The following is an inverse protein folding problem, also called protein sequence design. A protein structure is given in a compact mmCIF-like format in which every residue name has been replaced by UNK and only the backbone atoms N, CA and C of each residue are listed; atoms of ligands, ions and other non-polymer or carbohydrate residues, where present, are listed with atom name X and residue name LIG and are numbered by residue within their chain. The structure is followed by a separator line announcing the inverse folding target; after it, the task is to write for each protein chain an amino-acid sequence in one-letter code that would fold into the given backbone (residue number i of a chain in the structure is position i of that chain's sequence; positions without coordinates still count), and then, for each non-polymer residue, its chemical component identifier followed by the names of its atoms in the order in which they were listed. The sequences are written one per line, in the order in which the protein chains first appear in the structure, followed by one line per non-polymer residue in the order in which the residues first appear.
data_IF_626280816711
#
_entry.id   IF_626280816711
#
_cell.length_a   1.000
_cell.length_b   1.000
_cell.length_c   1.000
_cell.angle_alpha   90.00
_cell.angle_beta   90.00
_cell.angle_gamma   90.00
#
_symmetry.space_group_name_H-M   'P 1'
#
loop_
_entity.id
_entity.type
_entity.pdbx_description
1 polymer ?
#
# COMPACT_ATOMS: atom_id res chain seq x y z
N UNK A 1 -19.16 -16.44 -8.55
CA UNK A 1 -18.37 -15.62 -7.85
C UNK A 1 -18.49 -14.47 -8.18
N UNK A 2 -18.70 -13.73 -7.24
CA UNK A 2 -18.77 -12.21 -7.11
C UNK A 2 -17.09 -11.42 -6.63
N UNK A 3 -16.22 -11.92 -7.30
CA UNK A 3 -14.70 -11.63 -6.33
C UNK A 3 -14.66 -10.33 -7.65
N UNK A 4 -14.07 -9.15 -7.27
CA UNK A 4 -13.58 -8.50 -8.11
C UNK A 4 -12.18 -7.86 -8.06
N UNK A 5 -11.37 -8.26 -7.05
CA UNK A 5 -9.94 -7.91 -7.35
C UNK A 5 -9.36 -9.05 -6.51
N UNK A 6 -8.31 -9.34 -6.75
CA UNK A 6 -7.49 -10.60 -6.26
C UNK A 6 -5.35 -10.34 -6.46
N UNK A 7 -5.25 -9.96 -5.24
CA UNK A 7 -4.12 -9.75 -4.79
C UNK A 7 -2.90 -11.05 -5.68
N UNK A 8 -2.04 -11.00 -6.38
CA UNK A 8 -1.10 -11.96 -6.66
C UNK A 8 0.21 -11.94 -5.90
N UNK A 9 0.67 -12.74 -5.82
CA UNK A 9 1.80 -12.52 -4.86
C UNK A 9 2.52 -14.24 -4.94
N UNK A 10 3.73 -14.36 -5.32
CA UNK A 10 4.45 -15.22 -5.54
C UNK A 10 5.02 -16.34 -4.31
N UNK A 11 4.64 -15.77 -3.34
CA UNK A 11 4.36 -16.91 -1.98
C UNK A 11 5.71 -16.54 -1.58
N UNK A 12 6.26 -17.18 -0.63
CA UNK A 12 7.08 -17.50 0.59
C UNK A 12 7.82 -19.00 -0.11
N UNK A 13 9.15 -18.76 -0.28
CA UNK A 13 10.55 -20.56 -0.34
C UNK A 13 10.42 -20.21 -1.77
N UNK A 14 10.98 -21.70 -2.55
CA UNK A 14 11.30 -21.48 -3.99
C UNK A 14 10.15 -21.70 -4.80
N UNK A 15 9.82 -21.31 -6.18
CA UNK A 15 8.27 -21.15 -6.59
C UNK A 15 8.78 -21.30 -7.67
N UNK A 16 8.47 -22.47 -8.74
CA UNK A 16 8.69 -22.91 -10.30
C UNK A 16 7.91 -21.91 -10.53
N UNK A 17 7.37 -21.09 -10.65
CA UNK A 17 6.19 -19.69 -11.04
C UNK A 17 6.23 -18.54 -10.32
N UNK A 18 6.58 -17.66 -10.61
CA UNK A 18 6.59 -15.84 -9.96
C UNK A 18 5.29 -15.26 -10.28
N UNK A 19 4.93 -14.10 -9.44
CA UNK A 19 3.86 -13.36 -9.98
C UNK A 19 3.84 -12.62 -10.92
N UNK A 20 5.40 -12.56 -11.54
CA UNK A 20 5.50 -11.89 -12.86
C UNK A 20 4.86 -12.35 -13.99
N UNK A 21 5.87 -13.91 -13.74
CA UNK A 21 5.19 -15.09 -15.08
C UNK A 21 3.97 -15.06 -14.88
N UNK A 22 3.42 -14.88 -13.76
CA UNK A 22 1.49 -15.58 -14.28
C UNK A 22 0.93 -14.03 -14.78
N UNK A 23 0.95 -12.54 -14.57
CA UNK A 23 0.76 -11.82 -15.35
C UNK A 23 1.46 -11.69 -17.09
N UNK A 24 2.55 -11.77 -16.84
CA UNK A 24 3.02 -11.95 -18.46
C UNK A 24 1.99 -13.08 -19.73
N UNK A 25 1.67 -14.17 -18.53
CA UNK A 25 1.11 -15.20 -19.36
C UNK A 25 -0.47 -15.03 -19.88
N UNK A 26 -1.11 -13.95 -18.54
CA UNK A 26 -2.30 -13.42 -18.62
C UNK A 26 -2.52 -12.29 -19.79
N UNK A 27 -1.39 -11.77 -19.61
CA UNK A 27 -1.43 -10.29 -20.86
C UNK A 27 -1.12 -11.22 -22.30
N UNK A 28 -0.28 -12.29 -22.66
CA UNK A 28 0.21 -13.04 -23.46
C UNK A 28 -1.62 -13.42 -24.22
N UNK A 29 -2.19 -14.15 -23.02
CA UNK A 29 -3.92 -14.39 -23.64
C UNK A 29 -4.38 -13.86 -24.24
N UNK A 30 -4.98 -12.66 -23.39
CA UNK A 30 -5.44 -11.34 -23.57
C UNK A 30 -5.24 -10.45 -25.09
N UNK A 31 -4.33 -10.96 -25.64
CA UNK A 31 -3.45 -10.25 -26.63
C UNK A 31 -4.05 -11.23 -27.53
N UNK A 32 -3.76 -12.69 -27.90
CA UNK A 32 -4.34 -13.53 -28.90
C UNK A 32 -5.55 -14.12 -28.37
N UNK A 33 -6.57 -13.30 -27.85
CA UNK A 33 -7.65 -14.13 -27.94
C UNK A 33 -8.50 -12.95 -28.86
N UNK A 34 -9.33 -13.67 -29.49
CA UNK A 34 -10.49 -12.66 -30.31
C UNK A 34 -11.22 -12.28 -29.77
N UNK A 35 -11.70 -12.52 -28.54
CA UNK A 35 -12.57 -11.76 -27.58
C UNK A 35 -12.24 -11.03 -27.08
N UNK A 36 -12.59 -9.78 -26.63
CA UNK A 36 -12.24 -8.29 -25.90
C UNK A 36 -11.36 -8.32 -24.51
N UNK A 37 -10.44 -7.77 -24.65
CA UNK A 37 -9.65 -7.58 -23.12
C UNK A 37 -9.69 -7.86 -22.01
N UNK A 38 -9.97 -8.62 -21.62
CA UNK A 38 -10.15 -8.83 -19.94
C UNK A 38 -10.17 -10.26 -19.47
N UNK A 39 -9.81 -10.94 -18.42
CA UNK A 39 -9.76 -11.43 -17.74
C UNK A 39 -11.02 -12.25 -18.19
N UNK A 40 -11.23 -13.69 -18.55
CA UNK A 40 -12.31 -14.65 -18.65
C UNK A 40 -13.47 -14.61 -17.25
N UNK A 41 -13.92 -13.67 -17.12
CA UNK A 41 -14.66 -13.29 -15.35
C UNK A 41 -14.31 -11.98 -14.70
N UNK A 42 -13.68 -10.97 -15.23
CA UNK A 42 -13.99 -9.45 -14.88
C UNK A 42 -13.24 -8.87 -13.70
N UNK A 43 -12.03 -10.26 -13.26
CA UNK A 43 -11.58 -9.73 -11.80
C UNK A 43 -10.02 -8.67 -11.81
N UNK A 44 -9.95 -7.80 -11.37
CA UNK A 44 -8.74 -7.06 -11.46
C UNK A 44 -7.49 -7.58 -10.92
N UNK A 45 -6.61 -7.84 -11.22
CA UNK A 45 -5.65 -8.50 -10.85
C UNK A 45 -4.28 -7.57 -10.54
N UNK A 46 -4.16 -7.18 -8.97
CA UNK A 46 -3.19 -6.63 -7.97
C UNK A 46 -2.09 -7.23 -7.59
N UNK A 47 -1.37 -6.45 -7.44
CA UNK A 47 0.41 -6.86 -7.17
C UNK A 47 1.15 -6.17 -5.43
N UNK A 48 1.59 -7.28 -5.19
CA UNK A 48 2.36 -6.55 -3.72
C UNK A 48 3.92 -5.66 -4.53
N UNK A 49 3.88 -5.24 -3.70
CA UNK A 49 5.33 -3.55 -3.68
C UNK A 49 5.60 -3.45 -2.09
N UNK A 50 6.81 -3.72 -2.20
CA UNK A 50 7.76 -3.36 -0.62
C UNK A 50 8.29 -2.05 -0.45
N UNK A 51 8.03 -1.22 0.13
CA UNK A 51 8.91 0.34 0.01
C UNK A 51 10.01 -0.15 0.50
N UNK A 52 9.89 -0.92 1.80
CA UNK A 52 10.98 -1.74 2.51
C UNK A 52 12.00 -2.57 2.57
N UNK A 53 12.19 -3.23 1.09
CA UNK A 53 12.81 -4.24 0.44
C UNK A 53 14.35 -3.66 0.77
N UNK A 54 14.64 -4.82 1.36
CA UNK A 54 16.37 -4.30 1.31
C UNK A 54 17.14 -4.39 0.05
N UNK A 55 16.94 -4.88 -0.87
CA UNK A 55 16.91 -4.68 -2.26
C UNK A 55 15.76 -3.80 -2.93
N UNK A 56 15.81 -2.67 -2.53
CA UNK A 56 15.07 -1.84 -3.37
C UNK A 56 15.12 -1.55 -4.64
N UNK A 57 16.12 -1.28 -5.28
CA UNK A 57 16.14 -1.52 -6.89
C UNK A 57 16.31 -2.43 -7.46
N UNK A 58 15.84 -3.86 -6.93
CA UNK A 58 15.51 -4.72 -7.68
C UNK A 58 13.94 -5.30 -7.60
N UNK A 59 13.48 -4.67 -6.61
CA UNK A 59 11.81 -4.73 -6.16
C UNK A 59 11.25 -3.74 -7.08
N UNK A 60 11.85 -2.21 -7.45
CA UNK A 60 11.62 -1.41 -8.07
C UNK A 60 11.25 -2.04 -9.62
N UNK A 61 12.34 -2.55 -10.19
CA UNK A 61 13.02 -2.97 -11.27
C UNK A 61 11.17 -4.60 -11.59
N UNK A 62 11.15 -5.12 -10.62
CA UNK A 62 10.30 -6.37 -10.70
C UNK A 62 8.67 -5.64 -10.49
N UNK A 63 8.48 -4.00 -9.87
CA UNK A 63 7.14 -3.70 -10.08
C UNK A 63 6.91 -2.96 -11.29
N UNK A 64 7.85 -2.62 -11.98
CA UNK A 64 8.02 -2.34 -12.82
C UNK A 64 7.66 -2.82 -14.21
N UNK A 65 8.34 -4.23 -14.28
CA UNK A 65 7.98 -5.35 -15.16
C UNK A 65 6.95 -5.46 -14.98
N UNK A 66 5.88 -5.78 -13.78
CA UNK A 66 4.40 -6.33 -13.54
C UNK A 66 3.82 -5.08 -14.20
N UNK A 67 3.90 -3.37 -14.04
CA UNK A 67 2.90 -2.64 -14.43
C UNK A 67 3.24 -2.72 -15.66
N UNK A 68 4.47 -2.59 -16.38
CA UNK A 68 4.32 -3.01 -18.08
C UNK A 68 3.52 -4.07 -18.72
N UNK A 69 3.33 -5.09 -18.39
CA UNK A 69 2.05 -6.01 -18.62
C UNK A 69 1.06 -5.81 -19.08
N UNK A 70 0.19 -4.66 -18.48
CA UNK A 70 -0.86 -3.90 -18.95
C UNK A 70 -1.91 -4.47 -18.15
N UNK A 71 -2.31 -5.48 -17.23
CA UNK A 71 -3.01 -6.15 -16.65
C UNK A 71 -3.32 -6.03 -15.09
N UNK A 72 -2.16 -4.90 -14.34
CA UNK A 72 -2.33 -5.03 -12.92
C UNK A 72 -3.49 -3.40 -12.62
N UNK A 73 -4.31 -4.00 -11.87
CA UNK A 73 -5.32 -2.99 -11.65
C UNK A 73 -5.34 -1.99 -10.53
N UNK A 74 -4.14 -2.65 -9.69
CA UNK A 74 -4.08 -2.22 -8.19
C UNK A 74 -2.43 -2.52 -7.84
N UNK A 75 -2.18 -2.16 -6.78
CA UNK A 75 -0.74 -2.41 -5.99
C UNK A 75 -1.02 -2.16 -4.29
N UNK A 76 -0.39 -3.53 -3.44
CA UNK A 76 -0.91 -3.86 -2.03
C UNK A 76 0.50 -3.28 -1.65
N UNK A 77 0.69 -2.05 -0.79
CA UNK A 77 1.45 -1.86 -0.09
C UNK A 77 2.40 -2.63 1.21
N UNK A 78 3.30 -3.50 0.96
CA UNK A 78 3.98 -4.36 2.33
C UNK A 78 3.33 -3.72 3.16
N UNK A 79 3.59 -3.81 4.74
CA UNK A 79 3.42 -2.99 6.04
C UNK A 79 4.68 -3.13 6.32
N UNK A 80 5.37 -1.57 6.78
CA UNK A 80 5.96 -1.13 7.87
C UNK A 80 6.22 -0.59 8.35
N UNK A 81 7.12 0.28 9.01
CA UNK A 81 6.96 1.43 9.70
C UNK A 81 7.88 2.53 9.56
N UNK A 82 8.68 2.53 8.41
CA UNK A 82 9.31 3.55 8.16
C UNK A 82 8.76 4.86 7.50
N UNK A 83 8.19 6.01 7.52
CA UNK A 83 7.30 6.74 7.01
C UNK A 83 8.18 7.28 6.24
N UNK A 84 9.46 7.31 5.90
CA UNK A 84 10.27 7.97 5.50
C UNK A 84 10.39 7.24 4.08
N UNK A 85 10.78 5.87 3.93
CA UNK A 85 10.78 4.79 3.24
C UNK A 85 9.45 4.91 2.47
N UNK A 86 8.19 4.92 2.91
CA UNK A 86 7.36 4.79 2.69
C UNK A 86 6.68 6.00 1.78
N UNK A 87 6.86 7.14 2.19
CA UNK A 87 7.18 8.52 1.19
C UNK A 87 7.92 8.38 -0.11
N UNK A 88 9.04 7.85 -0.19
CA UNK A 88 9.89 7.63 -1.02
C UNK A 88 9.73 6.63 -2.16
N UNK A 89 9.39 5.59 -1.64
CA UNK A 89 8.44 4.12 -1.97
C UNK A 89 6.99 4.52 -2.80
N UNK A 90 6.46 5.68 -2.26
CA UNK A 90 4.95 5.87 -3.25
C UNK A 90 5.50 6.68 -4.28
N UNK A 91 6.36 7.85 -4.11
CA UNK A 91 6.92 8.86 -4.80
C UNK A 91 7.34 8.38 -6.59
N UNK A 92 8.37 7.06 -5.73
CA UNK A 92 8.89 6.00 -7.31
C UNK A 92 7.82 4.82 -7.69
N UNK A 93 6.80 4.85 -7.24
CA UNK A 93 5.49 3.92 -7.45
C UNK A 93 4.55 5.20 -8.83
N UNK A 94 4.53 5.87 -8.36
CA UNK A 94 4.11 7.15 -8.85
C UNK A 94 4.62 7.66 -10.05
N UNK A 95 6.09 7.30 -10.04
CA UNK A 95 6.73 7.63 -10.97
C UNK A 95 6.80 6.82 -12.44
N UNK A 96 7.42 4.95 -11.47
CA UNK A 96 6.87 4.00 -12.59
C UNK A 96 5.61 4.36 -13.51
N UNK A 97 4.21 4.34 -12.18
CA UNK A 97 3.56 4.03 -13.00
C UNK A 97 2.97 4.94 -14.38
N UNK A 98 3.26 6.45 -14.15
CA UNK A 98 3.34 7.33 -15.18
C UNK A 98 4.36 6.73 -16.18
N UNK A 99 5.60 6.45 -16.12
CA UNK A 99 6.47 6.19 -17.09
C UNK A 99 6.03 4.98 -17.89
N UNK A 100 5.37 3.89 -17.38
CA UNK A 100 4.34 2.68 -18.29
C UNK A 100 3.13 3.20 -18.46
N UNK A 101 2.50 4.79 -18.48
CA UNK A 101 1.25 4.79 -19.15
C UNK A 101 0.59 4.54 -18.45
N UNK A 102 0.68 4.13 -17.00
CA UNK A 102 -0.35 4.01 -16.35
C UNK A 102 -1.22 5.09 -15.76
N UNK A 103 -2.51 5.65 -15.99
CA UNK A 103 -2.88 6.73 -15.56
C UNK A 103 -3.25 6.36 -13.86
N UNK A 104 -3.13 7.40 -12.96
CA UNK A 104 -3.27 8.26 -11.68
C UNK A 104 -4.60 7.38 -11.43
N UNK A 105 -5.46 7.71 -12.04
CA UNK A 105 -7.01 7.06 -11.53
C UNK A 105 -7.34 5.68 -12.23
N UNK A 106 -5.87 5.03 -12.98
CA UNK A 106 -6.10 3.33 -12.79
C UNK A 106 -5.26 2.48 -11.87
N UNK A 107 -4.88 2.61 -11.45
CA UNK A 107 -3.84 2.00 -10.04
C UNK A 107 -4.65 2.27 -8.71
N UNK A 108 -5.61 1.72 -8.06
CA UNK A 108 -5.74 1.23 -6.79
C UNK A 108 -4.43 1.00 -6.03
N UNK A 109 -4.66 2.17 -5.04
CA UNK A 109 -3.21 1.59 -3.81
C UNK A 109 -4.19 1.14 -2.42
N UNK A 110 -3.56 0.35 -1.86
CA UNK A 110 -4.14 -0.34 -0.67
C UNK A 110 -2.80 -0.42 -0.04
N UNK A 111 -3.01 -0.76 1.25
CA UNK A 111 -1.82 -0.68 2.57
C UNK A 111 -2.17 -0.95 3.61
N UNK A 112 -1.15 -2.25 3.96
CA UNK A 112 -1.39 -3.21 4.98
C UNK A 112 -0.97 -2.17 6.35
N UNK A 113 -2.00 -2.21 7.51
CA UNK A 113 -1.61 -1.26 8.59
C UNK A 113 -2.06 -2.71 9.90
N UNK A 114 -1.45 -2.58 10.88
CA UNK A 114 -1.56 -3.21 12.29
C UNK A 114 -2.29 -2.48 13.39
N UNK A 115 -3.06 -2.39 14.59
CA UNK A 115 -3.38 -2.26 14.83
C UNK A 115 -2.54 -2.56 16.24
N UNK A 116 -1.66 -1.15 16.53
CA UNK A 116 -0.36 -1.26 18.40
C UNK A 116 -0.59 -1.88 19.57
N UNK A 117 -0.67 -2.97 19.43
CA UNK A 117 -0.60 -3.73 21.06
C UNK A 117 0.30 -4.15 21.65
N UNK A 118 0.85 -4.87 22.89
CA UNK A 118 1.76 -5.20 23.72
C UNK A 118 2.01 -6.29 23.06
N UNK A 119 0.65 -7.51 22.74
CA UNK A 119 1.61 -8.81 22.19
C UNK A 119 2.09 -8.55 21.01
N UNK A 120 1.57 -7.63 20.12
CA UNK A 120 2.28 -7.42 18.66
C UNK A 120 3.27 -6.95 18.76
N UNK A 121 3.87 -6.26 19.70
CA UNK A 121 5.24 -5.78 19.55
C UNK A 121 6.04 -6.65 20.28
N UNK A 122 5.81 -7.49 20.61
CA UNK A 122 6.04 -8.32 21.56
C UNK A 122 7.15 -9.62 20.55
N UNK A 123 5.73 -10.12 19.88
CA UNK A 123 5.61 -11.13 18.93
C UNK A 123 6.94 -10.45 17.47
N UNK A 124 6.88 -9.05 17.53
CA UNK A 124 7.53 -8.44 16.01
C UNK A 124 9.03 -8.38 17.29
N UNK A 125 9.44 -8.41 17.81
CA UNK A 125 10.89 -8.33 18.73
C UNK A 125 11.20 -9.38 18.56
N UNK A 126 10.43 -10.47 18.69
CA UNK A 126 10.86 -12.07 19.35
C UNK A 126 11.19 -12.33 18.17
N UNK A 127 10.11 -12.64 16.98
CA UNK A 127 10.24 -13.45 15.65
C UNK A 127 9.45 -12.23 14.48
N UNK A 128 10.37 -11.66 13.92
CA UNK A 128 10.29 -10.57 12.73
C UNK A 128 9.27 -11.19 11.71
N UNK A 129 8.15 -10.72 11.50
CA UNK A 129 8.02 -11.27 9.84
C UNK A 129 8.72 -10.98 8.79
N UNK A 130 8.96 -12.19 7.98
CA UNK A 130 9.54 -11.85 6.78
C UNK A 130 8.96 -11.19 5.85
N UNK A 131 9.85 -9.72 5.37
CA UNK A 131 9.26 -9.02 4.19
C UNK A 131 8.62 -7.94 4.96
N UNK A 132 8.63 -7.51 6.42
CA UNK A 132 7.72 -6.77 7.30
C UNK A 132 9.01 -6.22 7.84
N UNK A 133 8.86 -4.69 7.89
CA UNK A 133 9.98 -3.68 8.54
C UNK A 133 9.07 -2.59 9.33
N UNK A 134 9.49 -3.46 10.70
CA UNK A 134 9.63 -2.35 11.76
C UNK A 134 10.81 -1.59 12.22
N UNK A 135 10.68 -0.22 12.84
CA UNK A 135 11.96 0.34 13.53
C UNK A 135 12.42 -0.10 14.69
N UNK A 136 13.40 -0.14 15.27
CA UNK A 136 13.48 0.03 16.77
C UNK A 136 12.48 1.25 17.90
N UNK A 137 12.46 2.25 16.83
CA UNK A 137 11.28 2.80 17.75
C UNK A 137 9.50 2.31 17.96
N UNK A 138 9.32 2.08 16.60
CA UNK A 138 8.02 1.19 16.76
C UNK A 138 8.26 0.06 18.05
N UNK A 139 9.19 -0.47 17.73
CA UNK A 139 9.26 -1.56 18.89
C UNK A 139 9.91 -1.30 20.05
N UNK A 140 9.45 -0.14 20.58
CA UNK A 140 9.86 0.14 22.03
C UNK A 140 8.75 0.15 23.26
N UNK A 141 7.21 0.97 22.18
CA UNK A 141 5.83 1.06 23.01
C UNK A 141 4.81 1.37 22.41
N UNK A 142 3.68 0.82 23.11
CA UNK A 142 2.72 1.31 22.49
C UNK A 142 2.17 2.51 22.08
N UNK A 143 2.12 3.41 22.49
CA UNK A 143 2.38 4.68 22.33
C UNK A 143 3.24 5.22 21.33
N UNK A 144 4.50 5.26 21.33
CA UNK A 144 5.30 5.58 19.86
C UNK A 144 4.93 4.49 18.78
N UNK A 145 4.58 3.36 18.91
CA UNK A 145 3.45 2.67 18.02
C UNK A 145 2.74 3.61 17.27
N UNK A 146 1.59 3.80 18.14
CA UNK A 146 0.30 4.62 17.55
C UNK A 146 0.69 5.81 16.74
N UNK A 147 1.97 6.53 17.71
CA UNK A 147 2.06 7.82 16.65
C UNK A 147 2.85 7.50 15.50
N UNK A 148 3.86 6.42 15.28
CA UNK A 148 4.25 6.25 13.68
C UNK A 148 3.03 5.60 12.85
N UNK A 149 2.10 5.07 13.64
CA UNK A 149 0.61 4.72 12.90
C UNK A 149 -0.01 5.70 12.38
N UNK A 150 -0.21 6.45 13.15
CA UNK A 150 -0.94 7.59 12.78
C UNK A 150 -0.27 8.41 11.35
N UNK A 151 1.31 8.47 11.88
CA UNK A 151 2.23 9.20 10.24
C UNK A 151 1.59 8.61 9.30
N UNK A 152 1.60 6.93 8.96
CA UNK A 152 1.71 6.03 8.41
C UNK A 152 0.13 6.70 7.77
N UNK A 153 -0.44 6.42 8.44
CA UNK A 153 -2.03 6.67 7.87
C UNK A 153 -2.52 8.03 7.18
N UNK A 154 -1.52 9.26 7.66
CA UNK A 154 -1.46 9.99 7.00
C UNK A 154 -0.95 10.34 5.72
N UNK A 155 0.02 9.68 5.41
CA UNK A 155 1.15 8.94 4.34
C UNK A 155 -0.27 8.41 3.28
N UNK A 156 -1.17 7.69 3.63
CA UNK A 156 -1.92 7.12 2.93
C UNK A 156 -2.78 7.82 2.47
N UNK A 157 -3.57 8.69 3.21
CA UNK A 157 -4.36 9.95 3.06
C UNK A 157 -3.98 10.75 2.26
N UNK A 158 -2.97 11.29 2.13
CA UNK A 158 -2.46 11.98 1.06
C UNK A 158 -1.47 11.56 0.01
N UNK A 159 -2.02 10.30 -0.31
CA UNK A 159 -1.70 9.97 -1.85
C UNK A 159 -3.10 8.70 -1.80
N UNK A 160 -3.73 8.77 -1.33
CA UNK A 160 -5.21 7.80 -2.11
C UNK A 160 -5.28 6.59 -1.82
N UNK A 161 -4.00 5.96 -0.64
CA UNK A 161 -4.02 4.82 -0.43
C UNK A 161 -5.13 4.06 0.70
N UNK A 162 -5.72 3.34 -0.21
CA UNK A 162 -7.02 2.61 1.26
C UNK A 162 -5.83 1.73 2.11
N UNK A 163 -5.95 2.15 3.46
CA UNK A 163 -5.37 1.05 4.57
C UNK A 163 -6.47 0.06 4.71
N UNK A 164 -5.55 -1.29 4.87
CA UNK A 164 -6.44 -2.54 4.51
C UNK A 164 -5.44 -3.15 6.13
N UNK A 165 -6.74 -3.07 7.28
CA UNK A 165 -6.66 -3.59 8.74
C UNK A 165 -6.17 -5.09 8.65
N UNK A 166 -4.79 -5.53 9.31
CA UNK A 166 -4.24 -7.23 9.10
C UNK A 166 -4.55 -7.19 10.82
N UNK A 167 -4.93 -6.62 11.62
CA UNK A 167 -4.77 -6.91 12.88
C UNK A 167 -6.38 -7.94 12.81
N UNK A 168 -6.66 -8.73 13.97
CA UNK A 168 -7.85 -9.13 14.10
C UNK A 168 -8.76 -8.83 14.66
N UNK A 169 -10.19 -7.97 13.91
CA UNK A 169 -11.27 -6.97 14.85
C UNK A 169 -12.18 -8.08 14.93
N UNK A 170 -12.62 -8.40 16.12
CA UNK A 170 -13.49 -9.27 16.83
C UNK A 170 -14.67 -9.10 17.50
N UNK A 171 -14.58 -6.96 18.29
CA UNK A 171 -15.08 -6.68 19.02
C UNK A 171 -15.76 -5.54 18.11
N UNK A 172 -16.61 -4.66 18.93
CA UNK A 172 -17.47 -3.45 18.80
C UNK A 172 -16.29 -2.67 18.54
N UNK A 173 -15.67 -3.00 20.63
CA UNK A 173 -14.27 -1.60 20.54
C UNK A 173 -13.27 -1.76 19.73
N UNK A 174 -12.84 -2.69 18.84
CA UNK A 174 -11.83 -2.58 18.12
C UNK A 174 -12.26 -2.14 16.60
N UNK A 175 -13.14 -2.11 16.22
CA UNK A 175 -14.24 -1.24 15.44
C UNK A 175 -14.23 0.25 15.57
N UNK A 176 -14.14 0.63 16.85
CA UNK A 176 -14.32 1.77 17.48
C UNK A 176 -13.15 2.19 17.87
N UNK A 177 -11.99 1.62 18.26
CA UNK A 177 -10.45 2.43 18.36
C UNK A 177 -9.76 2.77 17.04
N UNK A 178 -9.97 1.60 15.60
CA UNK A 178 -9.60 2.18 14.30
C UNK A 178 -11.02 3.26 14.01
N UNK A 179 -11.74 3.33 14.11
CA UNK A 179 -12.91 4.76 14.03
C UNK A 179 -12.11 5.56 14.67
N UNK A 180 -12.23 5.55 15.56
CA UNK A 180 -11.14 6.83 16.63
C UNK A 180 -10.23 7.33 16.06
N UNK A 181 -9.17 6.61 15.32
CA UNK A 181 -8.07 6.53 14.69
C UNK A 181 -7.56 6.98 13.58
N UNK A 182 -9.17 7.00 12.34
CA UNK A 182 -9.35 7.50 11.24
C UNK A 182 -9.41 8.46 11.30
N UNK A 183 -10.88 9.06 12.22
CA UNK A 183 -11.27 10.20 12.72
C UNK A 183 -10.07 11.25 13.07
N UNK A 184 -9.01 11.07 13.66
CA UNK A 184 -8.10 11.80 14.14
C UNK A 184 -7.00 11.78 13.28
N UNK A 185 -6.83 11.02 12.07
CA UNK A 185 -6.16 11.37 11.14
C UNK A 185 -6.66 12.28 9.86
N UNK A 186 -8.12 11.67 9.15
CA UNK A 186 -8.99 13.10 9.13
C UNK A 186 -9.08 14.45 9.13
N UNK A 187 -8.84 14.65 10.56
CA UNK A 187 -9.17 16.15 11.14
C UNK A 187 -7.79 16.74 11.43
N UNK A 188 -6.62 16.06 11.12
CA UNK A 188 -5.49 16.71 11.21
C UNK A 188 -4.91 16.83 9.61
N UNK A 189 -5.48 16.53 8.76
CA UNK A 189 -5.39 16.52 7.55
C UNK A 189 -6.53 18.22 6.89
N UNK A 190 -7.38 18.08 7.46
CA UNK A 190 -8.05 19.53 6.90
C UNK A 190 -7.65 20.50 7.77
N UNK A 191 -6.44 20.17 8.83
CA UNK A 191 -5.81 21.42 9.56
C UNK A 191 -5.01 21.98 8.16
N UNK A 192 -4.51 21.48 7.82
CA UNK A 192 -3.22 21.48 6.70
C UNK A 192 -3.34 22.65 5.24
N UNK A 193 -5.09 22.37 5.21
CA UNK A 193 -5.51 23.63 4.42
C UNK A 193 -5.74 25.04 4.92
N UNK A 194 -5.74 25.02 5.98
CA UNK A 194 -6.10 26.68 6.14
C UNK A 194 -5.50 27.76 6.57
N UNK A 195 -3.81 27.68 6.02
CA UNK A 195 -2.98 28.63 6.04
C UNK A 195 -2.39 28.99 4.61
N UNK A 196 -3.27 29.78 4.05
CA UNK A 196 -2.87 30.08 2.56
C UNK A 196 -4.06 30.65 1.90
N UNK A 197 -4.64 31.83 2.56
CA UNK A 197 -4.68 33.57 1.70
C UNK A 197 -5.26 34.36 2.82
N UNK A 198 -4.18 35.90 2.80
CA UNK A 198 -4.88 36.70 2.96
C UNK A 198 -3.90 38.02 2.50
N UNK A 199 -3.37 37.60 1.26
CA UNK A 199 -3.00 39.04 0.68
C UNK A 199 -3.64 40.17 0.71
N UNK A 200 -3.27 41.13 2.01
CA UNK A 200 -4.21 42.25 2.14
C UNK A 200 -3.91 43.28 0.35
N UNK A 201 -4.58 43.11 -0.18
CA UNK A 201 -4.92 44.79 -1.19
C UNK A 201 -4.82 45.73 -0.29
N UNK A 202 -3.75 46.67 -0.45
CA UNK A 202 -3.71 48.16 -0.39
C UNK A 202 -3.63 48.80 -1.33
N UNK A 203 -4.93 49.26 -1.70
CA UNK A 203 -4.78 50.63 -2.61
C UNK A 203 -4.23 52.06 -1.85
N UNK A 204 -3.39 52.38 -2.80
CA UNK A 204 -3.47 53.82 -3.07
C UNK A 204 -2.47 54.44 -4.05
#
# INVERSE_FOLDING_TARGET
MGIEKALLVTGSGQRKIDSLAVLQEVARRQRTSAAAPGPSGGVALHVAYSPYAQDLAAELLRLRAKLRTGVVGGVWLQLGSDVAALRRGLAELKRIAHEEGVGAEQLELYGSVLMPSKQLLARFRFRPWVGVYFSDGYLTDVGTAMAITREVLQVYAAHGVTPLWESRIDKAADVAAIQALMDEVASADGAADGTGSDVKRQKR
#
